data_IF_606939400472
#
_entry.id   IF_606939400472
#
_cell.length_a   1.000
_cell.length_b   1.000
_cell.length_c   1.000
_cell.angle_alpha   90.00
_cell.angle_beta   90.00
_cell.angle_gamma   90.00
#
_symmetry.space_group_name_H-M   'P 1'
#
loop_
_entity.id
_entity.type
_entity.pdbx_description
1 polymer ?
#
# COMPACT_ATOMS: atom_id res chain seq x y z
N UNK A 1 34.40 22.07 17.20
CA UNK A 1 34.70 23.38 16.01
C UNK A 1 33.04 23.53 15.62
N UNK A 2 32.89 24.60 15.11
CA UNK A 2 31.66 24.94 14.79
C UNK A 2 31.24 25.26 13.31
N UNK A 3 30.59 23.86 12.94
CA UNK A 3 30.31 23.89 11.53
C UNK A 3 29.78 25.19 10.58
N UNK A 4 30.60 25.65 9.66
CA UNK A 4 30.69 26.56 8.65
C UNK A 4 29.67 26.24 8.03
N UNK A 5 29.33 27.13 7.48
CA UNK A 5 28.43 27.47 6.01
C UNK A 5 29.06 26.74 4.77
N UNK A 6 28.77 26.00 3.66
CA UNK A 6 29.47 25.39 2.85
C UNK A 6 30.53 23.82 3.07
N UNK A 7 30.76 23.99 4.40
CA UNK A 7 31.92 23.46 4.57
C UNK A 7 31.49 21.80 4.20
N UNK A 8 30.15 21.48 4.05
CA UNK A 8 29.67 19.69 3.83
C UNK A 8 28.91 19.75 2.35
N UNK A 9 28.93 20.92 1.68
CA UNK A 9 28.58 21.51 0.04
C UNK A 9 29.16 20.00 -0.35
N UNK A 10 28.19 19.19 -1.59
CA UNK A 10 26.32 19.63 -1.78
C UNK A 10 25.57 19.66 -0.84
N UNK A 11 25.95 19.29 0.90
CA UNK A 11 24.71 18.81 1.23
C UNK A 11 24.26 20.27 2.36
N UNK A 12 22.69 20.54 2.49
CA UNK A 12 22.31 21.30 3.05
C UNK A 12 21.14 20.68 3.56
N UNK A 13 21.61 21.31 4.86
CA UNK A 13 20.59 20.86 6.28
C UNK A 13 19.33 20.85 6.20
N UNK A 14 17.72 20.48 6.28
CA UNK A 14 16.63 20.68 5.72
C UNK A 14 15.49 20.09 7.29
N UNK A 15 16.24 19.69 8.59
CA UNK A 15 15.87 19.52 9.61
C UNK A 15 16.50 19.41 10.66
N UNK A 16 16.10 19.75 11.70
CA UNK A 16 17.22 18.88 13.06
C UNK A 16 15.99 18.73 14.07
N UNK A 17 16.31 17.62 15.20
CA UNK A 17 15.25 17.26 15.92
C UNK A 17 16.30 17.51 17.60
N UNK A 18 15.79 17.45 18.41
CA UNK A 18 16.17 17.45 19.76
C UNK A 18 16.09 16.27 20.67
N UNK A 19 17.24 15.19 20.62
CA UNK A 19 16.96 14.05 21.38
C UNK A 19 17.70 14.12 22.66
N UNK A 20 17.13 13.03 23.75
CA UNK A 20 17.41 12.97 24.79
C UNK A 20 18.56 13.36 25.13
N UNK A 21 19.82 12.73 24.45
CA UNK A 21 21.23 12.95 24.20
C UNK A 21 22.08 14.24 23.48
N UNK A 22 21.30 14.73 22.75
CA UNK A 22 21.65 15.80 21.37
C UNK A 22 21.05 16.07 21.05
N UNK A 23 21.18 16.30 19.32
CA UNK A 23 20.58 16.26 18.50
C UNK A 23 20.37 15.94 17.10
N UNK A 24 19.41 15.67 16.22
CA UNK A 24 19.63 14.52 14.98
C UNK A 24 19.63 15.82 14.04
N UNK A 25 20.34 15.87 13.11
CA UNK A 25 20.23 16.67 11.62
C UNK A 25 20.04 16.01 10.51
N UNK A 26 18.58 16.48 9.63
CA UNK A 26 18.87 15.92 8.24
C UNK A 26 19.08 16.87 7.26
N UNK A 27 19.66 16.09 6.23
CA UNK A 27 20.76 16.60 5.32
C UNK A 27 19.97 15.87 3.48
N UNK A 28 20.02 17.35 2.98
CA UNK A 28 19.91 17.08 1.69
C UNK A 28 20.94 17.32 0.63
N UNK A 29 20.89 16.52 -0.51
CA UNK A 29 21.37 17.25 -1.51
C UNK A 29 20.37 18.01 -2.86
N UNK A 30 20.36 19.37 -2.61
CA UNK A 30 19.27 20.12 -3.97
C UNK A 30 19.36 19.40 -5.16
N UNK A 31 18.20 18.90 -5.82
CA UNK A 31 18.30 18.89 -7.40
C UNK A 31 18.56 17.02 -7.09
N UNK A 32 18.81 16.47 -6.19
CA UNK A 32 18.98 14.79 -6.39
C UNK A 32 18.12 14.45 -5.39
N UNK A 33 17.88 12.75 -5.40
CA UNK A 33 17.10 11.92 -4.39
C UNK A 33 18.20 11.72 -3.37
N UNK A 34 18.80 12.53 -2.88
CA UNK A 34 20.01 11.83 -1.69
C UNK A 34 19.66 12.73 -0.38
N UNK A 35 19.58 11.70 0.68
CA UNK A 35 19.37 12.35 2.14
C UNK A 35 20.10 11.36 2.81
N UNK A 36 21.14 12.07 4.28
CA UNK A 36 21.15 11.18 5.01
C UNK A 36 21.05 12.50 6.71
N UNK A 37 20.81 11.59 7.51
CA UNK A 37 20.54 12.21 9.16
C UNK A 37 21.66 11.82 9.80
N UNK A 38 22.39 12.84 10.09
CA UNK A 38 23.49 12.65 11.44
C UNK A 38 22.88 13.13 12.85
N UNK A 39 23.47 12.01 13.85
CA UNK A 39 23.44 12.09 15.26
C UNK A 39 24.34 13.29 16.01
N UNK A 40 24.24 13.92 16.94
CA UNK A 40 25.13 14.93 17.41
C UNK A 40 24.92 14.42 19.12
N UNK A 41 26.16 15.03 19.69
CA UNK A 41 25.99 15.51 20.96
C UNK A 41 25.38 16.20 21.89
N UNK A 42 24.68 16.58 23.10
CA UNK A 42 24.50 17.66 23.31
C UNK A 42 24.88 18.85 23.09
N UNK A 43 26.62 18.77 22.69
CA UNK A 43 26.94 20.26 21.98
C UNK A 43 27.40 20.36 20.58
N UNK A 44 26.62 19.51 20.22
CA UNK A 44 26.46 19.41 18.15
C UNK A 44 27.75 19.21 18.02
N UNK A 45 28.21 18.05 18.68
CA UNK A 45 29.80 17.46 18.06
C UNK A 45 28.54 16.22 17.06
N UNK A 46 29.39 16.13 15.69
CA UNK A 46 29.01 14.48 15.34
C UNK A 46 29.14 13.31 15.57
N UNK A 47 28.62 12.77 15.83
CA UNK A 47 28.34 11.06 16.53
C UNK A 47 28.50 10.17 15.47
N UNK A 48 27.14 10.29 14.85
CA UNK A 48 27.00 9.22 13.75
C UNK A 48 26.26 9.47 12.93
N UNK A 49 26.34 8.65 11.52
CA UNK A 49 24.94 9.06 10.52
C UNK A 49 23.63 8.13 11.64
N UNK A 50 22.80 8.17 11.32
CA UNK A 50 21.43 7.49 11.55
C UNK A 50 21.20 6.40 10.49
N UNK A 51 21.67 7.36 9.30
CA UNK A 51 21.31 6.41 7.90
C UNK A 51 22.42 6.90 6.82
N UNK A 52 23.14 5.87 6.04
CA UNK A 52 23.90 6.01 5.15
C UNK A 52 23.14 6.99 3.86
N UNK A 53 23.48 7.33 2.56
CA UNK A 53 23.26 8.02 1.72
C UNK A 53 22.12 7.37 1.13
N UNK A 54 20.84 7.94 1.03
CA UNK A 54 19.64 7.04 0.68
C UNK A 54 18.77 8.09 -0.10
N UNK A 55 17.50 7.23 -0.96
CA UNK A 55 16.60 7.97 -1.55
C UNK A 55 15.69 8.59 -0.70
N UNK A 56 15.09 9.44 -0.99
CA UNK A 56 13.48 9.90 -0.54
C UNK A 56 12.52 9.10 -0.10
N UNK A 57 12.56 8.02 -0.71
CA UNK A 57 11.20 6.95 -0.77
C UNK A 57 12.26 5.68 0.11
N UNK A 58 13.11 5.91 0.85
CA UNK A 58 13.68 4.83 1.55
C UNK A 58 12.64 5.18 2.98
N UNK A 59 12.54 3.41 3.69
CA UNK A 59 12.02 3.74 5.13
C UNK A 59 12.77 3.90 6.15
N UNK A 60 13.75 4.06 5.99
CA UNK A 60 15.16 4.58 6.64
C UNK A 60 14.91 5.96 7.32
N UNK A 61 14.52 6.70 6.10
CA UNK A 61 14.11 8.10 5.92
C UNK A 61 13.21 8.23 5.93
N UNK A 62 12.03 7.99 5.88
CA UNK A 62 10.41 8.07 6.25
C UNK A 62 10.36 7.68 7.34
N UNK A 63 11.16 6.46 8.13
CA UNK A 63 10.52 6.31 9.43
C UNK A 63 11.17 7.23 10.42
N UNK A 64 12.32 8.11 9.40
CA UNK A 64 12.47 9.33 10.58
C UNK A 64 12.35 10.57 10.72
N UNK A 65 11.18 10.58 10.05
CA UNK A 65 9.90 11.68 9.22
C UNK A 65 9.30 11.95 10.58
N UNK A 66 9.06 10.75 11.68
CA UNK A 66 8.07 10.52 12.47
C UNK A 66 8.73 11.22 14.05
N UNK A 67 10.36 11.13 13.65
CA UNK A 67 11.31 11.51 14.99
C UNK A 67 10.81 13.16 14.19
N UNK A 68 11.10 13.58 13.44
CA UNK A 68 11.71 15.06 13.40
C UNK A 68 10.31 15.77 13.20
N UNK A 69 8.67 14.92 13.06
CA UNK A 69 7.98 15.67 12.95
C UNK A 69 7.68 16.26 11.74
N UNK A 70 8.42 15.97 9.98
CA UNK A 70 8.53 16.81 9.78
C UNK A 70 8.83 16.20 7.92
N UNK A 71 7.91 16.33 7.34
CA UNK A 71 8.53 15.80 5.76
C UNK A 71 9.48 16.06 5.22
N UNK A 72 10.31 15.46 5.25
CA UNK A 72 11.71 15.77 5.33
C UNK A 72 12.07 15.29 3.33
N UNK A 73 11.08 14.43 2.54
CA UNK A 73 11.60 13.89 1.13
C UNK A 73 10.75 14.64 0.37
N UNK A 74 9.41 15.88 1.00
CA UNK A 74 8.54 16.62 0.32
C UNK A 74 7.12 15.92 -0.56
N UNK A 75 7.09 14.75 0.17
CA UNK A 75 5.85 13.87 -0.80
C UNK A 75 4.67 14.49 -0.36
N UNK A 76 4.29 14.71 0.84
CA UNK A 76 2.87 15.11 1.75
C UNK A 76 2.31 14.55 3.16
N UNK A 77 3.69 13.59 3.46
CA UNK A 77 3.47 12.71 4.03
C UNK A 77 4.71 12.77 5.75
N UNK A 78 4.13 12.44 6.67
CA UNK A 78 4.85 12.31 7.34
C UNK A 78 5.36 10.91 7.92
N UNK A 79 6.50 10.15 7.84
CA UNK A 79 6.44 8.78 7.61
C UNK A 79 5.88 8.04 6.38
N UNK A 80 6.08 6.65 6.64
CA UNK A 80 5.96 5.83 5.40
C UNK A 80 4.11 6.00 5.02
N UNK A 81 4.57 6.76 3.07
CA UNK A 81 3.33 6.73 2.89
C UNK A 81 2.04 5.64 2.44
N UNK A 82 0.59 5.91 3.11
CA UNK A 82 -0.06 4.72 3.14
C UNK A 82 -1.26 4.89 2.53
N UNK A 83 -1.65 4.50 1.92
CA UNK A 83 -2.64 4.50 0.62
C UNK A 83 -4.03 3.14 0.82
N UNK A 84 -5.48 4.14 1.61
CA UNK A 84 -6.15 2.99 1.53
C UNK A 84 -6.97 2.15 0.29
N UNK A 85 -6.47 1.15 -0.50
CA UNK A 85 -7.14 1.28 -1.70
C UNK A 85 -8.55 0.49 -2.31
N UNK A 86 -9.37 -0.23 -0.95
CA UNK A 86 -10.20 -0.55 -0.63
C UNK A 86 -10.69 -0.94 0.81
N UNK A 87 -11.85 -0.47 1.17
CA UNK A 87 -12.37 -1.02 2.73
C UNK A 87 -13.79 -1.60 2.33
N UNK A 88 -14.31 -1.88 2.05
CA UNK A 88 -15.31 -2.83 2.23
C UNK A 88 -15.14 -3.62 2.96
N UNK A 89 -16.31 -4.67 3.36
CA UNK A 89 -16.83 -5.92 3.73
C UNK A 89 -16.15 -5.87 5.37
N UNK A 90 -15.02 -6.88 5.47
CA UNK A 90 -14.02 -7.09 7.10
C UNK A 90 -12.83 -6.72 6.69
N UNK A 91 -12.52 -6.52 5.97
CA UNK A 91 -10.93 -6.55 4.97
C UNK A 91 -10.04 -5.21 4.82
N UNK A 92 -9.77 -4.19 5.15
CA UNK A 92 -9.28 -2.93 4.17
C UNK A 92 -7.95 -3.25 3.34
N UNK A 93 -7.78 -3.28 2.34
CA UNK A 93 -6.98 -3.23 1.43
C UNK A 93 -6.11 -2.08 1.62
N UNK A 94 -5.16 -1.96 1.79
CA UNK A 94 -4.10 -0.76 2.24
C UNK A 94 -2.57 -1.13 1.81
N UNK A 95 -2.20 -0.06 0.41
CA UNK A 95 -0.65 -0.37 0.13
C UNK A 95 0.43 0.80 1.45
N UNK A 96 0.97 0.25 2.29
CA UNK A 96 2.18 1.32 2.97
C UNK A 96 3.26 1.12 2.46
N UNK A 97 3.97 2.07 1.88
CA UNK A 97 5.34 2.38 1.05
C UNK A 97 5.20 1.48 -0.04
N UNK A 98 5.64 0.42 -0.05
CA UNK A 98 5.58 -0.36 -1.94
C UNK A 98 4.89 -1.43 -1.29
N UNK A 99 4.25 -1.99 -0.18
CA UNK A 99 3.65 -3.40 0.13
C UNK A 99 2.11 -3.08 0.35
N UNK A 100 1.57 -4.67 0.09
CA UNK A 100 0.20 -4.51 0.01
C UNK A 100 -0.10 -5.23 1.54
N UNK A 101 -0.93 -4.51 2.37
CA UNK A 101 -1.76 -5.24 3.78
C UNK A 101 -3.08 -5.40 3.60
N UNK A 102 -3.08 -6.80 4.05
CA UNK A 102 -4.55 -7.31 4.18
C UNK A 102 -5.21 -7.09 5.38
N UNK A 103 -5.50 -5.68 5.24
CA UNK A 103 -6.68 -4.91 7.01
C UNK A 103 -5.72 -4.27 7.38
N UNK A 104 -6.13 -3.84 8.19
CA UNK A 104 -5.02 -2.40 8.99
C UNK A 104 -3.92 -2.79 9.92
N UNK A 105 -3.95 -4.06 10.67
CA UNK A 105 -2.88 -5.14 11.36
C UNK A 105 -2.47 -6.39 10.44
N UNK A 106 -3.05 -6.35 9.49
CA UNK A 106 -3.33 -7.71 8.72
C UNK A 106 -1.69 -8.09 8.23
N UNK A 107 -1.94 -9.31 7.34
CA UNK A 107 -0.73 -9.52 6.73
C UNK A 107 -0.36 -9.12 5.57
N UNK A 108 1.21 -8.83 5.27
CA UNK A 108 1.37 -8.32 3.77
C UNK A 108 1.33 -9.81 2.98
N UNK A 109 0.89 -9.10 1.85
CA UNK A 109 0.76 -10.33 0.80
C UNK A 109 1.93 -10.49 0.14
N UNK A 110 1.98 -11.49 0.12
CA UNK A 110 3.37 -12.36 -0.74
C UNK A 110 3.14 -13.24 -1.88
N UNK A 111 4.45 -13.28 -2.57
CA UNK A 111 4.16 -14.54 -3.47
C UNK A 111 5.80 -15.24 -3.74
N UNK A 112 5.37 -16.15 -3.33
CA UNK A 112 6.80 -17.12 -3.55
C UNK A 112 7.40 -17.26 -2.21
N UNK A 113 6.63 -16.41 -0.85
CA UNK A 113 7.14 -16.18 0.17
C UNK A 113 7.83 -14.69 0.32
N UNK A 114 8.27 -14.02 -0.65
CA UNK A 114 8.19 -12.38 -0.82
C UNK A 114 7.35 -11.38 -0.88
N UNK A 115 7.66 -10.57 0.00
CA UNK A 115 6.43 -9.53 -0.42
C UNK A 115 6.07 -8.97 -1.68
N UNK A 116 5.11 -8.55 -2.09
CA UNK A 116 4.09 -8.39 -3.33
C UNK A 116 4.84 -6.85 -3.38
N UNK A 117 4.90 -6.33 -3.82
CA UNK A 117 5.02 -4.66 -4.00
C UNK A 117 4.59 -3.87 -5.05
N UNK A 118 4.18 -2.54 -5.08
CA UNK A 118 4.04 -2.22 -6.16
C UNK A 118 4.44 -1.78 -7.47
N UNK A 119 3.46 -2.08 -8.73
CA UNK A 119 4.25 -2.34 -9.65
C UNK A 119 4.97 -4.04 -10.03
N UNK A 120 5.11 -4.37 -9.60
CA UNK A 120 5.30 -6.38 -9.49
C UNK A 120 4.74 -6.60 -10.48
N UNK A 121 3.86 -6.85 -10.86
CA UNK A 121 2.73 -7.70 -11.90
C UNK A 121 2.24 -6.87 -12.72
N UNK A 122 2.83 -5.97 -12.98
CA UNK A 122 2.45 -4.58 -13.56
C UNK A 122 1.93 -5.27 -15.31
N UNK A 123 0.64 -5.39 -15.76
CA UNK A 123 0.31 -4.29 -15.88
C UNK A 123 -1.14 -4.27 -14.72
N UNK A 124 -0.99 -5.19 -13.71
CA UNK A 124 -2.38 -5.68 -12.85
C UNK A 124 -2.17 -4.95 -11.67
N UNK A 125 -3.29 -3.96 -11.18
CA UNK A 125 -3.10 -3.95 -9.67
C UNK A 125 -4.17 -4.44 -8.96
N UNK A 126 -3.89 -3.95 -8.10
CA UNK A 126 -5.11 -4.74 -6.62
C UNK A 126 -6.28 -4.23 -6.69
N UNK A 127 -7.42 -4.82 -6.25
CA UNK A 127 -8.88 -3.64 -6.30
C UNK A 127 -9.88 -4.22 -5.02
N UNK A 128 -9.32 -5.20 -4.53
CA UNK A 128 -10.42 -5.61 -3.67
C UNK A 128 -9.48 -6.84 -2.82
N UNK A 129 -9.42 -7.06 -0.99
CA UNK A 129 -9.34 -8.53 -0.46
C UNK A 129 -10.01 -8.70 0.23
N UNK A 130 -10.88 -9.81 0.83
CA UNK A 130 -11.16 -10.22 1.93
C UNK A 130 -10.67 -11.28 2.54
N UNK A 131 -11.13 -11.25 3.96
CA UNK A 131 -10.45 -12.23 4.84
C UNK A 131 -11.46 -13.61 4.62
N UNK A 132 -11.18 -14.94 4.49
CA UNK A 132 -11.95 -15.81 4.46
C UNK A 132 -11.46 -16.73 5.61
N UNK A 133 -12.12 -17.90 5.80
CA UNK A 133 -11.94 -19.19 7.04
C UNK A 133 -10.01 -19.70 6.74
N UNK A 134 -9.84 -19.46 5.80
CA UNK A 134 -8.31 -19.76 5.81
C UNK A 134 -7.44 -18.95 5.33
N UNK A 135 -7.58 -17.82 5.17
CA UNK A 135 -6.40 -16.68 4.33
C UNK A 135 -7.49 -15.14 3.85
N UNK A 136 -7.16 -15.32 2.48
CA UNK A 136 -7.74 -14.20 2.03
C UNK A 136 -7.96 -14.66 0.66
N UNK A 137 -9.09 -13.76 -0.13
CA UNK A 137 -9.11 -13.87 -1.36
C UNK A 137 -8.26 -12.05 -2.06
N UNK A 138 -8.01 -12.16 -2.61
CA UNK A 138 -7.23 -11.11 -3.50
C UNK A 138 -7.57 -10.45 -4.92
N UNK A 139 -8.45 -9.67 -5.47
CA UNK A 139 -8.64 -9.32 -6.64
C UNK A 139 -7.85 -8.24 -7.08
N UNK A 140 -7.09 -8.82 -8.54
CA UNK A 140 -6.54 -8.05 -9.34
C UNK A 140 -7.56 -7.64 -10.80
N UNK A 141 -7.05 -6.28 -11.44
CA UNK A 141 -8.02 -5.85 -12.33
C UNK A 141 -6.87 -5.04 -13.40
N UNK A 142 -6.72 -5.37 -15.07
CA UNK A 142 -5.83 -4.65 -15.48
C UNK A 142 -6.38 -3.35 -16.07
N UNK A 143 -6.11 -1.96 -15.62
CA UNK A 143 -6.88 -1.12 -15.86
C UNK A 143 -7.54 -0.43 -16.89
N UNK A 144 -8.19 -0.16 -17.67
CA UNK A 144 -8.30 0.33 -18.81
C UNK A 144 -8.50 -0.83 -19.57
N UNK A 145 -8.82 -2.27 -19.30
CA UNK A 145 -9.26 -3.34 -19.66
C UNK A 145 -10.23 -4.08 -19.32
N UNK A 146 -11.22 -4.87 -19.78
CA UNK A 146 -12.10 -6.08 -19.18
C UNK A 146 -11.17 -7.28 -18.63
N UNK A 147 -9.85 -7.47 -17.83
CA UNK A 147 -9.66 -8.43 -16.95
C UNK A 147 -9.72 -8.28 -15.66
N UNK A 148 -10.15 -9.31 -15.43
CA UNK A 148 -9.75 -9.49 -13.69
C UNK A 148 -9.27 -11.01 -13.38
N UNK A 149 -8.51 -11.11 -11.98
CA UNK A 149 -8.42 -12.52 -11.49
C UNK A 149 -8.09 -12.45 -9.98
N UNK A 150 -8.57 -13.55 -9.20
CA UNK A 150 -8.76 -13.04 -7.66
C UNK A 150 -7.99 -14.88 -7.65
N UNK A 151 -6.99 -14.45 -6.47
CA UNK A 151 -6.16 -14.92 -5.54
C UNK A 151 -6.39 -15.40 -4.97
N UNK A 152 -6.13 -16.17 -3.88
CA UNK A 152 -6.16 -17.19 -2.74
C UNK A 152 -4.73 -17.37 -1.81
N UNK A 153 -4.71 -16.66 -0.71
CA UNK A 153 -3.96 -16.85 -0.34
C UNK A 153 -4.18 -17.54 0.94
N UNK A 154 -3.08 -17.69 2.08
CA UNK A 154 -3.12 -18.30 3.31
C UNK A 154 -3.38 -17.18 4.26
N UNK A 155 -3.39 -17.50 5.92
CA UNK A 155 -3.54 -16.90 6.78
C UNK A 155 -2.36 -15.59 7.40
N UNK A 156 -0.93 -15.68 6.53
CA UNK A 156 0.10 -15.30 6.58
C UNK A 156 0.11 -14.02 5.46
N UNK A 157 -0.89 -14.09 4.00
CA UNK A 157 -1.00 -13.54 3.16
C UNK A 157 0.00 -14.39 1.50
N UNK A 158 0.34 -15.52 2.19
CA UNK A 158 0.94 -16.16 1.12
C UNK A 158 0.20 -16.38 -0.32
N UNK A 159 0.94 -16.33 -1.61
CA UNK A 159 -0.40 -16.81 -2.52
C UNK A 159 -0.46 -18.21 -2.57
N UNK A 160 -1.63 -19.01 -2.63
CA UNK A 160 -1.43 -20.24 -2.66
C UNK A 160 -2.03 -20.41 -4.51
N UNK A 161 -3.04 -19.79 -4.77
CA UNK A 161 -3.77 -19.84 -6.26
C UNK A 161 -4.27 -19.35 -6.75
N UNK A 162 -4.68 -18.86 -7.99
CA UNK A 162 -5.46 -18.14 -8.52
C UNK A 162 -7.58 -19.29 -8.28
N UNK A 163 -8.25 -18.40 -7.71
CA UNK A 163 -9.53 -18.62 -8.10
C UNK A 163 -10.28 -18.43 -8.73
N UNK A 164 -9.89 -17.87 -10.30
CA UNK A 164 -10.21 -17.52 -11.33
C UNK A 164 -8.31 -17.31 -12.39
N UNK A 165 -8.95 -17.92 -13.79
CA UNK A 165 -8.56 -17.19 -14.42
C UNK A 165 -8.90 -15.98 -14.85
N UNK A 166 -7.69 -15.89 -16.33
CA UNK A 166 -8.27 -14.10 -16.04
C UNK A 166 -9.39 -14.30 -16.71
N UNK A 167 -9.74 -13.66 -16.37
CA UNK A 167 -11.72 -13.59 -17.28
C UNK A 167 -12.08 -12.19 -17.02
N UNK A 168 -13.33 -12.03 -18.01
CA UNK A 168 -14.06 -10.82 -17.91
C UNK A 168 -14.91 -9.92 -16.91
N UNK A 169 -15.49 -9.17 -16.82
CA UNK A 169 -16.08 -8.54 -15.82
C UNK A 169 -17.30 -8.82 -15.75
N UNK A 170 -18.07 -9.40 -16.60
CA UNK A 170 -19.40 -10.31 -16.69
C UNK A 170 -19.52 -11.89 -16.82
N UNK A 171 -17.92 -11.95 -16.26
CA UNK A 171 -18.00 -13.47 -15.95
C UNK A 171 -18.73 -14.05 -14.69
N UNK A 172 -19.28 -14.78 -14.45
CA UNK A 172 -20.16 -15.43 -13.28
C UNK A 172 -19.36 -16.23 -12.48
N UNK A 173 -17.98 -16.39 -12.57
CA UNK A 173 -16.89 -16.49 -11.73
C UNK A 173 -16.71 -15.33 -11.15
N UNK A 174 -16.35 -14.26 -11.63
CA UNK A 174 -16.25 -12.76 -10.82
C UNK A 174 -17.30 -12.44 -10.43
N UNK A 175 -18.17 -12.50 -11.11
CA UNK A 175 -19.58 -12.11 -10.36
C UNK A 175 -19.95 -12.90 -9.25
N UNK A 176 -19.81 -13.90 -8.80
CA UNK A 176 -19.50 -15.18 -7.74
C UNK A 176 -19.14 -14.46 -7.02
N UNK A 177 -17.51 -13.97 -7.14
CA UNK A 177 -16.82 -13.56 -5.61
C UNK A 177 -16.79 -12.36 -5.66
N UNK A 178 -17.51 -11.17 -6.01
CA UNK A 178 -18.09 -10.04 -6.15
C UNK A 178 -19.17 -10.28 -4.25
N UNK A 179 -19.48 -11.43 -3.78
CA UNK A 179 -20.56 -11.70 -2.99
C UNK A 179 -19.29 -11.73 -1.67
N UNK A 180 -18.54 -12.88 -1.98
CA UNK A 180 -17.58 -12.97 -0.96
C UNK A 180 -16.58 -11.85 -0.65
N UNK A 181 -16.33 -10.68 -1.87
CA UNK A 181 -15.35 -10.04 -1.18
C UNK A 181 -15.85 -8.63 -0.73
N UNK A 182 -17.53 -8.57 -1.02
CA UNK A 182 -18.47 -7.47 -0.44
C UNK A 182 -18.12 -6.28 -1.66
N UNK A 183 -17.76 -6.84 -2.39
CA UNK A 183 -17.48 -5.68 -4.02
C UNK A 183 -18.14 -5.74 -5.02
N UNK A 184 -18.64 -4.89 -5.84
CA UNK A 184 -19.04 -4.67 -7.09
C UNK A 184 -17.54 -4.52 -8.32
N UNK A 185 -17.00 -5.27 -8.43
CA UNK A 185 -15.85 -5.25 -8.72
C UNK A 185 -15.54 -4.98 -9.82
N UNK A 186 -16.82 -5.48 -11.05
CA UNK A 186 -16.28 -5.00 -12.52
C UNK A 186 -17.20 -3.69 -12.77
N UNK A 187 -17.79 -2.93 -11.71
CA UNK A 187 -19.04 -1.83 -12.18
C UNK A 187 -19.99 -1.57 -12.19
N UNK A 188 -21.11 -2.64 -12.48
CA UNK A 188 -22.23 -2.81 -13.20
C UNK A 188 -23.45 -2.11 -12.11
N UNK A 189 -22.87 -2.20 -10.92
CA UNK A 189 -24.03 -1.37 -10.22
C UNK A 189 -24.64 -2.86 -9.46
N UNK A 190 -24.12 -3.73 -9.36
CA UNK A 190 -24.30 -5.14 -9.13
C UNK A 190 -22.84 -5.78 -8.24
N UNK A 191 -23.50 -6.14 -6.77
CA UNK A 191 -23.03 -7.26 -6.19
C UNK A 191 -23.25 -8.65 -6.34
N UNK A 192 -22.52 -9.70 -7.06
CA UNK A 192 -22.66 -11.08 -7.69
C UNK A 192 -23.55 -10.67 -9.12
N UNK A 193 -23.93 -11.91 -8.84
CA UNK A 193 -24.83 -12.22 -11.03
C UNK A 193 -26.16 -10.81 -10.64
N UNK A 194 -25.63 -10.07 -12.21
CA UNK A 194 -26.91 -9.28 -12.22
C UNK A 194 -28.35 -10.00 -12.71
N UNK A 195 -29.56 -9.56 -11.78
CA UNK A 195 -30.92 -9.97 -11.67
C UNK A 195 -31.87 -9.51 -12.39
N UNK A 196 -32.96 -9.52 -13.22
CA UNK A 196 -33.55 -8.39 -13.76
C UNK A 196 -34.93 -9.24 -13.39
N UNK A 197 -36.13 -8.62 -12.45
CA UNK A 197 -37.19 -8.93 -12.42
C UNK A 197 -38.13 -9.17 -13.59
N UNK A 198 -38.60 -10.01 -13.80
CA UNK A 198 -39.56 -10.44 -15.07
C UNK A 198 -41.00 -9.64 -14.65
N UNK A 199 -41.59 -9.85 -13.42
CA UNK A 199 -42.64 -9.95 -12.73
C UNK A 199 -42.73 -9.80 -11.09
N UNK A 200 -43.50 -9.28 -10.42
CA UNK A 200 -43.61 -8.82 -9.16
C UNK A 200 -44.63 -8.61 -8.15
N UNK A 201 -45.72 -9.22 -9.29
CA UNK A 201 -46.73 -8.95 -8.61
C UNK A 201 -47.78 -10.12 -7.81
N UNK A 202 -48.20 -10.06 -6.42
CA UNK A 202 -48.27 -10.97 -5.38
C UNK A 202 -46.83 -11.06 -4.16
N UNK A 203 -46.94 -12.68 -4.09
CA UNK A 203 -46.05 -12.78 -2.51
C UNK A 203 -44.85 -13.37 -3.47
N UNK A 204 -44.61 -13.30 -4.46
CA UNK A 204 -43.32 -14.31 -5.28
C UNK A 204 -43.34 -12.98 -6.07
N UNK A 205 -41.52 -13.05 -6.86
CA UNK A 205 -41.30 -12.00 -7.58
C UNK A 205 -40.44 -13.83 -8.66
N UNK A 206 -40.43 -12.97 -10.08
CA UNK A 206 -39.93 -13.58 -10.88
C UNK A 206 -38.54 -13.02 -11.74
N UNK A 207 -37.40 -13.38 -11.20
CA UNK A 207 -36.83 -13.01 -11.61
C UNK A 207 -35.56 -13.88 -12.69
N UNK A 208 -34.84 -13.27 -13.66
CA UNK A 208 -34.19 -13.97 -14.77
C UNK A 208 -32.47 -13.20 -14.33
N UNK A 209 -32.00 -14.40 -13.93
CA UNK A 209 -30.42 -14.23 -13.87
C UNK A 209 -29.24 -14.04 -15.07
N UNK A 210 -28.72 -13.07 -15.38
CA UNK A 210 -27.53 -13.01 -15.92
C UNK A 210 -26.35 -14.16 -16.60
#
# INVERSE_FOLDING_TARGET
MAVTSGQFAPWVPIGAEQTASGFDFAWKIPGTDNYTVWSTDANGNYLTNLTQIVSGSSSALENLETVFHQDLNGDGTVGIPSTTIEAFGATSLTQIGSNYYLGSSGPILKYNGVAVTSGQFSPWVPIGAEQTASGFDFAWKTPGADNYTVWSTDANGNYLTNLTQIVSGSSSALENLEIDLHQDLNGDGTVGIPSTTIEAFGATNLTQIG
#
